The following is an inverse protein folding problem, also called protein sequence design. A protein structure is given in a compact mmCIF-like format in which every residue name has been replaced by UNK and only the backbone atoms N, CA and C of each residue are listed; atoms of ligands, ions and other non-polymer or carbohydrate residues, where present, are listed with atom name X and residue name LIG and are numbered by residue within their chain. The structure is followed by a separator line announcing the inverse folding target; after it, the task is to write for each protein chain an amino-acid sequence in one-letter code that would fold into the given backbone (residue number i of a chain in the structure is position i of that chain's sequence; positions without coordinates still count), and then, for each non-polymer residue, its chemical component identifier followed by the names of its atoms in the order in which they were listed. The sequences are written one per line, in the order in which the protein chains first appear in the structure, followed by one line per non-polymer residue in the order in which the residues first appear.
data_IF_255532277169
#
_entry.id   IF_255532277169
#
_cell.length_a   1.000
_cell.length_b   1.000
_cell.length_c   1.000
_cell.angle_alpha   90.00
_cell.angle_beta   90.00
_cell.angle_gamma   90.00
#
_symmetry.space_group_name_H-M   'P 1'
#
loop_
_entity.id
_entity.type
_entity.pdbx_description
1 polymer ?
#
# COMPACT_ATOMS: atom_id res chain seq x y z
N UNK A 1 -6.82 10.77 -23.68
CA UNK A 1 -7.26 8.67 -23.39
C UNK A 1 -6.54 8.19 -21.82
N UNK A 2 -7.91 7.68 -21.56
CA UNK A 2 -8.01 7.35 -20.44
C UNK A 2 -6.99 6.42 -19.91
N UNK A 3 -6.09 5.98 -18.73
CA UNK A 3 -5.33 5.23 -18.67
C UNK A 3 -5.74 4.31 -18.13
N UNK A 4 -5.10 2.81 -17.93
CA UNK A 4 -5.63 1.58 -17.75
C UNK A 4 -5.66 1.34 -16.14
N UNK A 5 -6.59 0.54 -15.42
CA UNK A 5 -6.46 0.14 -13.79
C UNK A 5 -5.64 -0.77 -13.99
N UNK A 6 -5.01 -0.70 -13.19
CA UNK A 6 -3.95 -1.91 -13.16
C UNK A 6 -3.65 -2.54 -11.13
N UNK A 7 -3.31 -3.82 -10.92
CA UNK A 7 -2.74 -3.68 -9.52
C UNK A 7 -1.85 -3.33 -9.24
N UNK A 8 -1.57 -2.75 -8.02
CA UNK A 8 -0.06 -1.77 -7.51
C UNK A 8 -0.13 -2.76 -6.26
N UNK A 9 1.12 -2.93 -5.74
CA UNK A 9 1.54 -2.93 -4.12
C UNK A 9 1.97 -1.96 -3.37
N UNK A 10 1.47 -1.85 -2.35
CA UNK A 10 2.17 -1.00 -1.09
C UNK A 10 2.53 -1.67 -0.06
N UNK A 11 4.14 -1.99 0.34
CA UNK A 11 4.46 -2.50 1.27
C UNK A 11 5.42 -1.49 2.17
N UNK A 12 4.81 -1.37 3.30
CA UNK A 12 5.39 -0.67 4.61
C UNK A 12 6.09 -1.63 5.42
N UNK A 13 7.19 -0.83 6.32
CA UNK A 13 7.76 -1.61 7.40
C UNK A 13 8.31 -0.59 7.88
N UNK A 14 7.91 -1.29 9.33
CA UNK A 14 8.74 -0.70 10.39
C UNK A 14 10.31 -0.82 10.64
N UNK A 15 11.05 0.39 10.67
CA UNK A 15 12.76 0.15 10.67
C UNK A 15 12.94 0.24 12.16
N UNK A 16 13.95 -0.40 12.66
CA UNK A 16 14.45 -0.60 14.35
C UNK A 16 14.77 0.96 14.66
N UNK A 17 14.72 1.89 14.48
CA UNK A 17 14.35 3.26 14.84
C UNK A 17 13.17 3.95 15.08
N UNK A 18 11.98 3.31 14.29
CA UNK A 18 10.25 3.44 14.54
C UNK A 18 10.13 3.49 16.08
N UNK A 19 9.51 4.96 16.40
CA UNK A 19 9.28 5.12 17.66
C UNK A 19 7.42 4.50 17.99
N UNK A 20 7.28 3.38 19.06
CA UNK A 20 6.21 3.58 19.22
C UNK A 20 4.79 5.19 18.93
N UNK A 21 5.67 5.57 19.47
CA UNK A 21 4.80 7.27 19.24
C UNK A 21 4.40 7.93 17.86
N UNK A 22 5.06 7.80 17.52
CA UNK A 22 4.76 8.23 15.78
C UNK A 22 4.25 7.17 15.12
N UNK A 23 4.31 6.06 15.56
CA UNK A 23 3.31 4.72 14.70
C UNK A 23 1.76 5.20 15.39
N UNK A 24 1.87 5.55 16.33
CA UNK A 24 0.61 6.26 16.99
C UNK A 24 -0.18 7.45 16.63
N UNK A 25 0.62 8.46 16.50
CA UNK A 25 0.71 9.48 15.88
C UNK A 25 0.06 9.58 14.17
N UNK A 26 0.55 8.58 13.58
CA UNK A 26 -0.06 8.49 12.18
C UNK A 26 -0.77 7.35 11.79
N UNK A 27 -0.80 6.48 13.10
CA UNK A 27 -2.18 5.23 12.13
C UNK A 27 -3.68 5.96 12.45
N UNK A 28 -4.12 7.00 13.09
CA UNK A 28 -5.30 7.56 12.80
C UNK A 28 -5.46 8.20 10.91
N UNK A 29 -4.34 8.83 10.88
CA UNK A 29 -3.84 9.25 9.54
C UNK A 29 -4.50 7.88 8.40
N UNK A 30 -3.19 7.25 8.60
CA UNK A 30 -3.30 5.94 7.27
C UNK A 30 -4.79 5.41 7.89
N UNK A 31 -5.31 5.20 8.41
CA UNK A 31 -6.54 4.26 8.94
C UNK A 31 -7.87 5.48 7.73
N UNK A 32 -7.83 6.59 7.71
CA UNK A 32 -8.72 7.68 7.21
C UNK A 32 -8.48 7.11 6.01
N UNK A 33 -6.93 7.90 4.96
CA UNK A 33 -6.34 7.26 3.65
C UNK A 33 -6.81 6.30 3.01
N UNK A 34 -6.83 4.96 3.98
CA UNK A 34 -6.96 3.13 3.16
C UNK A 34 -8.57 3.44 2.93
N UNK A 35 -9.34 3.68 4.31
CA UNK A 35 -10.64 4.17 4.52
C UNK A 35 -11.81 4.62 3.10
N UNK A 36 -10.80 5.74 3.13
CA UNK A 36 -11.43 6.34 1.51
C UNK A 36 -11.42 6.06 0.57
N UNK A 37 -9.86 5.16 -0.25
CA UNK A 37 -9.63 4.20 -0.95
C UNK A 37 -10.33 2.93 -0.85
N UNK A 38 -11.02 2.57 0.06
CA UNK A 38 -11.69 1.23 0.02
C UNK A 38 -12.77 1.32 -0.15
N UNK A 39 -13.80 2.74 0.56
CA UNK A 39 -15.02 3.55 -0.06
C UNK A 39 -15.09 3.58 -1.44
N UNK A 40 -14.17 3.85 -2.20
CA UNK A 40 -14.01 4.03 -3.73
C UNK A 40 -14.09 2.60 -4.31
N UNK A 41 -14.23 1.41 -3.52
CA UNK A 41 -13.58 -0.02 -3.91
C UNK A 41 -12.43 -0.03 -4.86
N UNK A 42 -11.36 0.49 -4.70
CA UNK A 42 -9.92 0.74 -4.99
C UNK A 42 -9.19 -0.69 -4.09
N UNK A 43 -9.47 -0.53 -2.73
CA UNK A 43 -8.63 -1.49 -2.03
C UNK A 43 -9.25 -2.96 -2.14
N UNK A 44 -8.00 -3.47 -2.73
CA UNK A 44 -8.41 -5.30 -2.38
C UNK A 44 -8.47 -5.85 -1.65
N UNK A 45 -6.98 -5.93 -0.98
CA UNK A 45 -6.56 -6.43 -0.03
C UNK A 45 -5.72 -5.45 1.02
N UNK A 46 -5.76 -5.49 2.46
CA UNK A 46 -5.53 -5.37 3.03
C UNK A 46 -4.51 -5.71 4.10
N UNK A 47 -3.41 -5.52 5.18
CA UNK A 47 -3.41 -6.47 6.34
C UNK A 47 -1.49 -6.61 6.77
N UNK A 48 -1.79 -6.53 7.88
CA UNK A 48 -0.48 -7.00 8.68
C UNK A 48 0.54 -7.88 7.96
N UNK A 49 1.58 -8.05 8.50
CA UNK A 49 2.52 -9.36 8.10
C UNK A 49 2.01 -10.18 9.62
N UNK A 50 2.28 -11.48 9.62
CA UNK A 50 3.02 -12.17 11.10
C UNK A 50 4.28 -12.05 12.02
N UNK A 51 5.27 -10.86 10.80
CA UNK A 51 6.08 -10.36 12.05
C UNK A 51 6.14 -9.32 12.58
N UNK A 52 4.01 -8.59 12.79
CA UNK A 52 3.99 -7.41 13.70
C UNK A 52 5.13 -6.34 13.14
N UNK A 53 5.91 -6.28 11.96
CA UNK A 53 6.77 -5.31 11.59
C UNK A 53 6.56 -4.60 9.99
N UNK A 54 5.48 -5.03 9.31
CA UNK A 54 5.21 -4.94 8.04
C UNK A 54 3.80 -5.49 7.79
N UNK A 55 3.45 -4.22 7.04
CA UNK A 55 1.99 -4.85 6.36
C UNK A 55 1.83 -4.22 4.36
N UNK A 56 0.94 -5.41 4.17
CA UNK A 56 1.10 -4.66 2.33
C UNK A 56 -0.33 -4.08 2.39
N UNK A 57 -0.48 -3.77 1.46
CA UNK A 57 -2.48 -3.30 0.64
C UNK A 57 -2.06 -3.44 -1.03
N UNK A 58 -3.00 -4.09 -1.37
CA UNK A 58 -3.09 -4.54 -2.71
C UNK A 58 -4.04 -3.43 -3.33
N UNK A 59 -4.05 -2.72 -4.14
CA UNK A 59 -5.27 -1.83 -4.60
C UNK A 59 -5.36 -2.16 -5.98
N UNK A 60 -6.67 -1.47 -6.51
CA UNK A 60 -6.12 -0.95 -8.48
C UNK A 60 -6.84 -0.33 -8.80
N UNK A 61 -5.43 0.83 -9.76
CA UNK A 61 -5.82 2.39 -9.82
C UNK A 61 -5.08 2.19 -11.13
N UNK A 62 -5.58 3.48 -11.78
CA UNK A 62 -4.56 3.91 -12.64
C UNK A 62 -3.72 4.21 -12.44
N UNK A 63 -2.16 4.71 -12.96
CA UNK A 63 -0.74 4.96 -12.88
C UNK A 63 -1.35 6.37 -11.68
N UNK A 64 -1.81 7.17 -12.36
CA UNK A 64 -1.85 8.51 -11.61
C UNK A 64 -1.97 8.57 -10.77
N UNK A 65 -3.33 7.78 -10.22
CA UNK A 65 -3.84 7.53 -9.07
C UNK A 65 -3.39 6.92 -7.89
N UNK A 66 -2.40 5.71 -8.44
CA UNK A 66 -1.41 4.93 -7.49
C UNK A 66 -0.58 5.78 -7.01
N UNK A 67 0.19 6.68 -7.76
CA UNK A 67 1.13 7.96 -7.89
C UNK A 67 0.28 9.20 -6.20
N UNK A 68 -0.91 9.43 -6.61
CA UNK A 68 -1.51 10.42 -5.80
C UNK A 68 -1.57 9.59 -4.50
N UNK A 69 -1.85 7.98 -4.21
CA UNK A 69 -2.20 7.83 -3.50
C UNK A 69 -0.61 7.78 -2.81
N UNK A 70 0.05 7.43 -3.47
CA UNK A 70 1.47 7.08 -2.76
C UNK A 70 1.76 8.25 -1.96
N UNK A 71 1.90 8.93 -3.27
CA UNK A 71 2.48 10.79 -2.48
C UNK A 71 1.71 11.17 -1.33
N UNK A 72 0.16 10.59 -0.79
CA UNK A 72 -0.72 11.21 0.60
C UNK A 72 -0.21 9.96 1.49
N UNK A 73 0.45 8.85 1.32
CA UNK A 73 0.86 7.76 2.42
C UNK A 73 2.78 8.40 2.50
N UNK A 74 3.15 8.66 1.79
CA UNK A 74 4.52 9.22 2.08
C UNK A 74 4.60 10.53 3.01
N UNK A 75 3.40 11.65 2.44
CA UNK A 75 3.32 12.60 3.68
C UNK A 75 2.95 12.12 4.46
N UNK A 76 2.49 11.56 5.25
CA UNK A 76 1.75 10.38 6.77
C UNK A 76 3.11 10.29 6.98
N UNK A 77 3.55 9.37 6.34
CA UNK A 77 4.67 7.98 7.02
C UNK A 77 6.15 8.46 6.49
N UNK A 78 6.25 9.36 6.04
CA UNK A 78 7.74 9.97 6.07
C UNK A 78 8.45 10.36 7.38
N UNK A 79 9.70 9.23 7.23
CA UNK A 79 10.67 9.44 8.66
C UNK A 79 10.15 8.18 9.63
N UNK A 80 8.90 7.88 9.19
CA UNK A 80 8.14 6.86 10.78
C UNK A 80 8.33 5.44 9.78
N UNK A 81 7.79 4.80 8.79
CA UNK A 81 8.02 3.77 8.18
C UNK A 81 8.84 3.39 6.73
N UNK A 82 9.70 2.66 6.11
CA UNK A 82 9.85 2.24 5.12
C UNK A 82 8.50 2.02 4.47
N UNK A 83 8.34 2.28 3.30
CA UNK A 83 7.64 1.77 2.46
C UNK A 83 7.97 2.06 1.14
N UNK A 84 7.45 1.04 -0.03
CA UNK A 84 7.52 0.49 -1.59
C UNK A 84 6.12 0.69 -2.22
N UNK A 85 6.51 1.27 -3.41
CA UNK A 85 5.31 1.07 -3.66
C UNK A 85 5.69 0.20 -5.50
N UNK A 86 4.90 -0.76 -5.82
CA UNK A 86 5.30 -1.60 -7.25
C UNK A 86 3.75 -1.58 -7.84
N UNK A 87 4.07 -1.68 -9.24
CA UNK A 87 3.34 -2.23 -10.18
C UNK A 87 3.28 -3.72 -9.87
N UNK A 88 2.00 -4.41 -10.36
CA UNK A 88 1.91 -5.89 -9.73
C UNK A 88 1.53 -6.56 -10.84
N UNK A 89 2.32 -7.23 -11.58
CA UNK A 89 2.02 -7.90 -12.92
C UNK A 89 1.07 -9.23 -12.02
N UNK A 90 0.16 -9.56 -11.64
CA UNK A 90 -0.81 -10.33 -10.99
C UNK A 90 -0.95 -11.41 -11.54
N UNK A 91 -0.57 -12.99 -11.72
CA UNK A 91 -1.21 -13.88 -12.16
C UNK A 91 -1.01 -15.26 -11.66
N UNK A 92 -2.19 -16.04 -12.03
CA UNK A 92 -1.96 -17.76 -11.16
C UNK A 92 -0.85 -18.15 -10.85
N UNK A 93 -0.21 -18.47 -10.20
CA UNK A 93 1.04 -19.28 -9.97
C UNK A 93 1.02 -20.93 -11.38
N UNK A 94 0.27 -21.22 -11.67
CA UNK A 94 0.03 -22.16 -12.36
C UNK A 94 0.23 -21.67 -14.09
N UNK A 95 -0.34 -20.30 -13.75
CA UNK A 95 0.10 -19.84 -15.46
C UNK A 95 1.63 -19.50 -15.56
N UNK A 96 2.04 -19.28 -14.46
CA UNK A 96 3.48 -19.01 -14.56
C UNK A 96 4.25 -20.65 -15.13
N UNK A 97 4.10 -21.65 -14.08
CA UNK A 97 5.09 -22.67 -14.22
C UNK A 97 4.54 -23.63 -15.66
N UNK A 98 3.56 -23.25 -16.48
CA UNK A 98 3.19 -23.87 -17.89
C UNK A 98 3.52 -22.95 -18.62
N UNK A 99 4.68 -22.44 -18.62
CA UNK A 99 4.73 -21.22 -19.28
C UNK A 99 6.42 -21.68 -20.07
#
# INVERSE_FOLDING_TARGET
MSQESKPWVLVSSMNKDTNPQDLQRIAPQVSILVDEWQSKGKIMWSGAFDNERSSMAVFEATEDEAKEFFKKYESICSGVLNYYLHQWDAMPILSVLSN
#
